data_IF_722431315969
#
_entry.id   IF_722431315969
#
_cell.length_a   1.000
_cell.length_b   1.000
_cell.length_c   1.000
_cell.angle_alpha   90.00
_cell.angle_beta   90.00
_cell.angle_gamma   90.00
#
_symmetry.space_group_name_H-M   'P 1'
#
loop_
_entity.id
_entity.type
_entity.pdbx_description
1 polymer ?
#
# COMPACT_ATOMS: atom_id res chain seq x y z
N UNK A 1 2.84 20.44 -8.21
CA UNK A 1 1.93 19.35 -7.70
C UNK A 1 2.46 18.78 -6.07
N UNK A 2 3.49 19.04 -5.61
CA UNK A 2 4.27 18.03 -4.33
C UNK A 2 3.83 18.95 -2.90
N UNK A 3 3.19 20.07 -3.16
CA UNK A 3 2.84 21.03 -2.10
C UNK A 3 1.71 21.16 -1.70
N UNK A 4 0.37 20.38 -1.82
CA UNK A 4 -0.54 20.16 -1.68
C UNK A 4 -0.99 19.26 -0.30
N UNK A 5 -0.38 18.09 -0.28
CA UNK A 5 0.20 17.40 0.96
C UNK A 5 0.38 17.41 2.15
N UNK A 6 1.19 18.46 2.23
CA UNK A 6 2.06 19.22 3.31
C UNK A 6 1.26 19.59 4.83
N UNK A 7 0.19 19.83 4.15
CA UNK A 7 -0.39 20.52 5.35
C UNK A 7 -1.52 19.12 6.02
N UNK A 8 -1.01 18.02 6.52
CA UNK A 8 -2.02 17.65 6.89
C UNK A 8 -1.95 17.69 8.80
N UNK A 9 -2.94 18.40 9.93
CA UNK A 9 -2.85 17.85 11.31
C UNK A 9 -2.57 16.44 11.19
N UNK A 10 -1.44 16.53 11.70
CA UNK A 10 -1.35 15.01 12.25
C UNK A 10 -1.88 15.41 14.06
N UNK A 11 -2.69 14.26 13.97
CA UNK A 11 -3.63 14.20 14.80
C UNK A 11 -2.91 13.13 15.71
N UNK A 12 -2.12 14.35 17.05
CA UNK A 12 -0.90 13.69 17.57
C UNK A 12 -1.54 12.35 18.79
N UNK A 13 -1.69 11.27 18.43
CA UNK A 13 -2.14 10.54 19.20
C UNK A 13 -1.13 10.34 20.84
N UNK A 14 -1.61 10.03 21.71
CA UNK A 14 -1.12 9.55 22.47
C UNK A 14 0.11 8.40 22.91
N UNK A 15 0.59 8.09 23.50
CA UNK A 15 1.47 6.98 23.02
C UNK A 15 0.31 5.65 23.37
N UNK A 16 -0.56 5.79 24.72
CA UNK A 16 -1.54 4.84 25.08
C UNK A 16 -1.95 4.71 23.93
N UNK A 17 -2.97 5.97 22.91
CA UNK A 17 -4.10 5.82 22.12
C UNK A 17 -3.33 4.69 20.84
N UNK A 18 -1.77 5.07 20.26
CA UNK A 18 -1.08 4.87 19.48
C UNK A 18 -1.09 2.99 19.68
N UNK A 19 -0.70 2.43 21.05
CA UNK A 19 -0.48 1.13 21.37
C UNK A 19 -1.81 0.31 21.35
N UNK A 20 -2.70 1.14 22.18
CA UNK A 20 -4.52 0.51 22.02
C UNK A 20 -4.66 0.03 20.87
N UNK A 21 -4.37 1.07 19.44
CA UNK A 21 -5.25 0.85 18.19
C UNK A 21 -4.29 -0.70 17.73
N UNK A 22 -3.05 -0.62 18.31
CA UNK A 22 -2.22 -1.98 17.49
C UNK A 22 -2.54 -2.56 18.18
N UNK A 23 -2.69 -3.36 19.78
CA UNK A 23 -3.21 -4.58 20.32
C UNK A 23 -4.69 -4.76 19.79
N UNK A 24 -5.36 -3.86 19.32
CA UNK A 24 -6.75 -3.89 18.68
C UNK A 24 -6.88 -4.77 17.56
N UNK A 25 -5.77 -3.93 16.89
CA UNK A 25 -5.56 -4.86 14.97
C UNK A 25 -5.51 -5.96 15.54
N UNK A 26 -4.24 -6.44 16.33
CA UNK A 26 -3.73 -7.99 16.21
C UNK A 26 -4.65 -8.62 16.70
N UNK A 27 -5.53 -8.13 17.92
CA UNK A 27 -6.72 -8.89 18.53
C UNK A 27 -7.57 -9.48 17.48
N UNK A 28 -8.24 -8.29 16.68
CA UNK A 28 -8.89 -8.39 15.53
C UNK A 28 -8.30 -9.55 14.33
N UNK A 29 -7.10 -9.51 13.55
CA UNK A 29 -6.68 -10.05 13.10
C UNK A 29 -6.30 -11.52 13.53
N UNK A 30 -5.91 -11.72 14.94
CA UNK A 30 -5.72 -12.96 15.59
C UNK A 30 -7.69 -13.72 15.89
N UNK A 31 -8.43 -12.89 15.68
CA UNK A 31 -9.96 -13.52 15.94
C UNK A 31 -9.88 -14.26 14.33
N UNK A 32 -10.36 -13.23 13.26
CA UNK A 32 -9.92 -13.63 12.15
C UNK A 32 -9.13 -14.33 11.52
N UNK A 33 -8.15 -15.15 11.86
CA UNK A 33 -6.88 -16.07 11.57
C UNK A 33 -7.72 -17.21 12.53
N UNK A 34 -7.98 -17.94 13.98
CA UNK A 34 -8.50 -18.65 14.67
C UNK A 34 -9.77 -18.92 14.15
N UNK A 35 -10.99 -17.73 13.75
CA UNK A 35 -11.94 -18.15 12.19
C UNK A 35 -11.71 -18.93 11.24
N UNK A 36 -10.58 -18.66 10.20
CA UNK A 36 -9.83 -19.15 9.14
C UNK A 36 -9.19 -20.60 9.50
N UNK A 37 -8.96 -20.61 10.66
CA UNK A 37 -8.43 -21.93 10.64
C UNK A 37 -9.32 -22.93 11.56
N UNK A 38 -10.53 -22.62 11.91
CA UNK A 38 -11.64 -23.56 12.80
C UNK A 38 -12.45 -23.82 12.07
N UNK A 39 -12.95 -22.95 11.21
CA UNK A 39 -14.24 -22.99 10.03
C UNK A 39 -14.04 -24.50 9.44
N UNK A 40 -15.41 -25.10 9.32
CA UNK A 40 -15.10 -26.14 8.14
C UNK A 40 -15.75 -25.53 6.71
N UNK A 41 -16.45 -24.45 6.87
CA UNK A 41 -16.03 -23.70 5.22
C UNK A 41 -15.17 -23.59 4.82
N UNK A 42 -13.73 -23.49 5.22
CA UNK A 42 -12.68 -23.31 4.61
C UNK A 42 -12.07 -24.93 4.40
N UNK A 43 -12.48 -24.82 3.04
CA UNK A 43 -12.37 -26.54 2.23
C UNK A 43 -10.50 -26.53 2.14
N UNK A 44 -9.98 -24.90 1.94
CA UNK A 44 -8.37 -24.76 1.33
C UNK A 44 -7.80 -25.23 2.65
N UNK A 45 -6.79 -26.33 2.85
CA UNK A 45 -6.01 -26.91 3.94
C UNK A 45 -5.05 -25.35 4.36
N UNK A 46 -4.56 -24.68 3.29
CA UNK A 46 -3.64 -23.64 3.11
C UNK A 46 -3.98 -22.51 3.74
N UNK A 47 -5.02 -22.01 3.88
CA UNK A 47 -5.49 -21.04 4.57
C UNK A 47 -6.05 -21.35 5.96
N UNK A 48 -5.98 -22.67 6.43
CA UNK A 48 -6.27 -23.21 7.71
C UNK A 48 -4.46 -22.91 8.42
N UNK A 49 -3.89 -23.67 7.85
CA UNK A 49 -2.54 -23.54 8.36
C UNK A 49 -1.92 -21.60 8.20
N UNK A 50 -2.26 -20.95 7.28
CA UNK A 50 -2.38 -19.34 7.35
C UNK A 50 -2.86 -19.17 8.65
N UNK A 51 -4.18 -19.69 9.38
CA UNK A 51 -4.67 -18.95 10.33
C UNK A 51 -3.77 -19.63 11.57
N UNK A 52 -3.29 -20.83 11.89
CA UNK A 52 -2.56 -21.39 12.50
C UNK A 52 -1.00 -20.88 12.81
N UNK A 53 -0.66 -20.04 11.90
CA UNK A 53 0.47 -19.70 12.20
C UNK A 53 0.35 -18.42 12.80
N UNK A 54 -0.67 -17.53 11.90
CA UNK A 54 -1.03 -16.39 12.73
C UNK A 54 -1.89 -16.17 13.61
N UNK A 55 -2.65 -16.85 13.94
CA UNK A 55 -2.89 -16.53 15.24
C UNK A 55 -1.93 -16.63 16.38
N UNK A 56 -0.56 -17.63 16.73
CA UNK A 56 0.89 -17.39 17.33
C UNK A 56 0.68 -16.13 17.53
N UNK A 57 1.44 -15.80 16.08
CA UNK A 57 2.23 -14.63 15.31
C UNK A 57 1.47 -13.27 16.29
N UNK A 58 -0.05 -13.37 16.14
CA UNK A 58 -0.45 -11.92 16.69
C UNK A 58 -0.27 -12.30 18.41
N UNK A 59 -0.36 -13.29 19.10
CA UNK A 59 -0.28 -13.32 20.45
C UNK A 59 1.53 -12.60 20.82
N UNK A 60 2.17 -13.11 19.92
CA UNK A 60 3.57 -12.92 20.07
C UNK A 60 3.83 -11.58 19.97
N UNK A 61 3.56 -11.01 19.11
CA UNK A 61 3.31 -9.33 18.66
C UNK A 61 2.74 -8.61 19.27
N UNK A 62 1.78 -9.14 20.19
CA UNK A 62 0.85 -8.43 21.25
C UNK A 62 2.24 -8.63 22.48
N UNK A 63 2.47 -9.40 22.89
CA UNK A 63 3.74 -10.09 24.02
C UNK A 63 4.79 -8.59 23.87
N UNK A 64 4.88 -8.52 22.77
CA UNK A 64 6.48 -7.76 22.68
C UNK A 64 5.75 -6.04 22.55
N UNK A 65 4.87 -6.03 21.92
CA UNK A 65 4.95 -4.28 21.76
C UNK A 65 3.99 -3.76 23.31
N UNK A 66 3.49 -4.86 24.18
CA UNK A 66 3.41 -4.62 25.82
C UNK A 66 4.44 -4.71 26.14
N UNK A 67 5.54 -5.42 26.09
CA UNK A 67 7.06 -5.35 26.47
C UNK A 67 7.38 -3.83 26.19
N UNK A 68 7.88 -3.54 24.99
CA UNK A 68 8.32 -2.11 24.39
C UNK A 68 7.21 -1.09 25.25
N UNK A 69 6.26 -1.17 25.24
CA UNK A 69 5.01 -0.01 26.07
C UNK A 69 5.72 0.16 27.33
N UNK A 70 5.67 -1.01 28.24
CA UNK A 70 6.34 -0.98 29.33
C UNK A 70 7.54 -0.29 30.04
N UNK A 71 8.51 -1.01 29.26
CA UNK A 71 9.78 -0.06 28.79
C UNK A 71 9.88 1.06 28.67
N UNK A 72 9.26 1.84 27.94
CA UNK A 72 9.11 2.83 27.19
C UNK A 72 8.34 3.71 28.43
N UNK A 73 7.68 3.05 29.67
CA UNK A 73 7.39 3.98 30.59
C UNK A 73 8.02 3.98 31.75
N UNK A 74 8.31 2.91 31.79
CA UNK A 74 9.94 2.99 33.50
C UNK A 74 10.99 3.63 32.85
N UNK A 75 11.42 3.55 31.91
CA UNK A 75 12.82 4.32 31.63
C UNK A 75 12.82 5.47 31.45
N UNK A 76 11.83 6.65 31.82
CA UNK A 76 11.43 7.58 31.98
C UNK A 76 12.59 8.53 32.20
N UNK A 77 12.99 7.80 33.60
CA UNK A 77 14.25 8.23 34.47
C UNK A 77 15.86 8.33 33.86
N UNK A 78 16.27 7.38 33.03
CA UNK A 78 17.41 7.41 32.65
C UNK A 78 17.93 7.44 30.95
N UNK A 79 19.03 8.06 30.43
CA UNK A 79 19.21 8.66 29.50
C UNK A 79 19.40 7.25 28.13
N UNK A 80 18.32 6.44 27.61
CA UNK A 80 18.29 5.54 26.73
C UNK A 80 17.97 6.15 25.38
N UNK A 81 18.97 6.57 24.46
CA UNK A 81 18.52 7.33 23.18
C UNK A 81 18.19 6.12 22.04
N UNK A 82 17.77 4.88 22.64
CA UNK A 82 16.95 4.06 21.82
C UNK A 82 15.69 4.03 21.59
N UNK A 83 14.97 5.11 22.47
CA UNK A 83 13.33 5.27 22.13
C UNK A 83 12.91 6.89 22.24
N UNK A 84 14.04 7.29 21.90
CA UNK A 84 13.62 9.09 22.21
C UNK A 84 12.92 9.07 19.90
N UNK A 85 12.11 10.15 19.67
CA UNK A 85 11.97 9.65 18.16
C UNK A 85 12.96 10.76 18.37
N UNK A 86 14.27 10.47 17.53
CA UNK A 86 15.23 11.06 16.87
C UNK A 86 15.20 11.29 15.43
N UNK A 87 14.96 12.20 14.84
CA UNK A 87 14.80 12.78 13.54
C UNK A 87 16.30 11.91 12.37
N UNK A 88 16.86 11.22 12.93
CA UNK A 88 18.25 10.45 12.46
C UNK A 88 17.71 9.45 11.22
N UNK A 89 17.75 9.08 10.32
CA UNK A 89 16.95 8.82 9.02
C UNK A 89 17.57 7.27 8.95
N UNK A 90 18.09 6.84 10.14
CA UNK A 90 19.74 5.28 9.82
C UNK A 90 18.88 4.35 10.56
N UNK A 91 18.16 4.29 11.77
CA UNK A 91 17.93 3.24 12.39
C UNK A 91 16.48 2.75 12.23
N UNK A 92 16.09 1.89 11.27
CA UNK A 92 14.58 1.58 11.44
C UNK A 92 14.05 1.05 12.95
N UNK A 93 13.35 1.60 13.38
CA UNK A 93 12.34 1.33 14.78
C UNK A 93 12.24 0.09 15.05
N UNK A 94 12.32 -0.24 16.15
CA UNK A 94 11.96 -1.84 16.76
C UNK A 94 11.40 -2.15 16.18
N UNK A 95 9.78 -1.33 16.45
CA UNK A 95 8.23 -1.61 15.75
C UNK A 95 8.02 -2.20 14.28
N UNK A 96 8.92 -1.32 13.70
CA UNK A 96 9.04 -1.53 12.15
C UNK A 96 9.65 -2.71 11.92
N UNK A 97 10.94 -3.48 12.33
CA UNK A 97 11.10 -4.75 12.62
C UNK A 97 9.85 -6.05 12.89
N UNK A 98 8.98 -5.55 13.85
CA UNK A 98 8.38 -6.43 14.33
C UNK A 98 7.12 -6.70 13.41
N UNK A 99 6.49 -5.66 12.65
CA UNK A 99 5.52 -5.42 12.06
C UNK A 99 5.85 -6.19 10.83
N UNK A 100 7.35 -6.12 9.79
CA UNK A 100 8.21 -6.78 8.96
C UNK A 100 8.13 -8.01 9.02
N UNK A 101 8.29 -8.81 10.57
CA UNK A 101 8.69 -10.20 10.27
C UNK A 101 7.35 -10.81 10.31
N UNK A 102 6.13 -10.08 11.25
CA UNK A 102 4.66 -10.83 11.22
C UNK A 102 4.47 -11.06 9.85
N UNK A 103 4.69 -9.65 9.00
CA UNK A 103 4.13 -9.54 7.95
C UNK A 103 4.67 -10.99 7.31
N UNK A 104 6.56 -11.29 6.70
CA UNK A 104 7.33 -12.45 6.24
C UNK A 104 6.48 -13.98 7.18
N UNK A 105 7.00 -13.72 8.17
CA UNK A 105 6.33 -15.17 8.77
C UNK A 105 4.78 -15.42 8.09
N UNK A 106 4.17 -14.72 8.27
CA UNK A 106 2.60 -15.43 7.83
C UNK A 106 2.01 -15.01 6.38
N UNK A 107 3.26 -14.63 5.56
CA UNK A 107 2.93 -14.86 4.37
C UNK A 107 3.58 -16.02 3.93
N UNK A 108 5.07 -16.27 4.10
CA UNK A 108 6.29 -16.86 3.28
C UNK A 108 6.02 -18.70 4.86
N UNK A 109 5.88 -18.47 5.56
CA UNK A 109 5.93 -19.70 6.16
C UNK A 109 4.79 -20.42 5.64
N UNK A 110 3.10 -20.14 5.16
CA UNK A 110 2.33 -21.02 5.16
C UNK A 110 2.63 -21.48 3.61
N UNK A 111 2.75 -20.58 3.08
CA UNK A 111 3.48 -20.39 1.47
C UNK A 111 4.50 -21.55 1.36
N UNK A 112 5.57 -21.70 2.09
CA UNK A 112 6.75 -23.12 1.90
C UNK A 112 5.83 -24.16 2.45
N UNK A 113 5.46 -24.39 3.52
CA UNK A 113 5.02 -25.05 3.75
C UNK A 113 3.87 -25.68 2.45
N UNK A 114 2.74 -24.96 2.17
CA UNK A 114 1.85 -25.34 0.83
C UNK A 114 3.30 -26.00 -0.58
N UNK A 115 4.05 -25.56 -0.74
CA UNK A 115 5.16 -26.23 -1.54
C UNK A 115 5.75 -26.96 -1.57
N UNK A 116 6.18 -27.38 -0.22
CA UNK A 116 6.81 -28.72 0.09
C UNK A 116 5.54 -29.33 0.33
N UNK A 117 4.41 -29.37 0.44
CA UNK A 117 3.57 -30.18 0.70
C UNK A 117 3.17 -30.95 -0.78
N UNK A 118 2.49 -30.18 -1.21
CA UNK A 118 1.48 -30.27 -2.76
C UNK A 118 3.47 -30.99 -3.37
N UNK A 119 4.82 -31.04 -3.69
CA UNK A 119 5.54 -31.68 -4.11
C UNK A 119 5.70 -33.16 -3.39
N UNK A 120 5.31 -32.75 -2.24
CA UNK A 120 5.73 -34.46 -1.37
C UNK A 120 4.00 -35.53 -1.55
N UNK A 121 2.63 -34.73 -1.87
CA UNK A 121 2.03 -35.63 -1.60
C UNK A 121 1.39 -35.64 -3.39
N UNK A 122 2.02 -35.09 -4.08
CA UNK A 122 1.40 -35.81 -5.54
C UNK A 122 0.45 -35.53 -6.19
N UNK A 123 -0.32 -35.00 -4.94
CA UNK A 123 -2.27 -35.42 -5.13
C UNK A 123 -3.07 -34.73 -6.18
N UNK A 124 -3.49 -35.86 -7.00
CA UNK A 124 -4.17 -35.23 -8.06
C UNK A 124 -5.45 -33.95 -8.08
N UNK A 125 -4.81 -33.47 -9.54
CA UNK A 125 -5.28 -32.36 -9.46
C UNK A 125 -7.14 -31.71 -8.74
N UNK A 126 -7.98 -32.63 -8.57
CA UNK A 126 -9.16 -32.38 -7.74
C UNK A 126 -9.63 -32.72 -6.36
N UNK A 127 -8.42 -32.63 -5.59
CA UNK A 127 -7.75 -32.60 -4.68
C UNK A 127 -7.48 -31.40 -4.28
N UNK A 128 -6.76 -30.35 -5.01
CA UNK A 128 -6.32 -29.16 -4.96
C UNK A 128 -7.48 -28.29 -4.39
N UNK A 129 -8.51 -28.09 -4.03
CA UNK A 129 -9.21 -27.42 -3.58
C UNK A 129 -9.04 -25.98 -2.74
N UNK A 130 -9.21 -25.04 -3.54
CA UNK A 130 -9.01 -23.74 -2.43
C UNK A 130 -7.92 -22.96 -2.48
N UNK A 131 -7.11 -22.35 -1.89
CA UNK A 131 -6.10 -21.62 -2.00
C UNK A 131 -5.18 -21.88 -3.31
N UNK A 132 -4.48 -23.59 -3.29
CA UNK A 132 -3.32 -23.81 -4.19
C UNK A 132 -4.36 -24.07 -5.62
N UNK A 133 -5.79 -23.53 -5.83
CA UNK A 133 -5.94 -23.46 -7.42
C UNK A 133 -5.60 -22.40 -8.56
N UNK A 134 -5.69 -21.73 -7.74
CA UNK A 134 -4.61 -20.70 -8.73
C UNK A 134 -3.51 -21.23 -9.34
N UNK A 135 -2.74 -21.87 -8.38
CA UNK A 135 -1.50 -22.72 -8.88
C UNK A 135 -1.48 -23.48 -9.79
N UNK A 136 -2.85 -24.04 -9.41
CA UNK A 136 -2.90 -25.83 -10.46
C UNK A 136 -3.47 -25.29 -11.95
N UNK A 137 -4.47 -23.90 -11.53
CA UNK A 137 -4.83 -23.29 -13.27
C UNK A 137 -3.42 -22.83 -13.87
N UNK A 138 -2.55 -21.99 -13.54
CA UNK A 138 -1.33 -21.18 -13.94
C UNK A 138 -0.66 -22.34 -14.61
N UNK A 139 -0.05 -23.81 -13.45
CA UNK A 139 1.15 -24.66 -13.96
C UNK A 139 -0.04 -25.17 -15.44
N UNK A 140 -1.14 -25.84 -15.23
CA UNK A 140 -2.16 -26.38 -16.61
C UNK A 140 -2.04 -25.67 -17.56
N UNK A 141 -2.11 -24.30 -17.49
CA UNK A 141 -1.85 -23.00 -18.58
C UNK A 141 -0.74 -23.06 -19.37
N UNK A 142 0.38 -23.47 -18.64
CA UNK A 142 1.57 -23.59 -19.13
C UNK A 142 1.43 -24.23 -19.72
N UNK A 143 1.33 -25.81 -19.38
CA UNK A 143 1.86 -27.25 -20.15
C UNK A 143 0.33 -26.95 -21.35
N UNK A 144 -0.72 -26.83 -21.44
CA UNK A 144 -1.51 -26.36 -22.66
C UNK A 144 -0.83 -25.30 -23.59
N UNK A 145 -0.34 -24.41 -23.12
CA UNK A 145 0.54 -23.68 -24.01
C UNK A 145 1.74 -23.95 -24.41
N UNK A 146 2.22 -24.90 -23.91
CA UNK A 146 3.51 -25.67 -24.91
C UNK A 146 3.23 -26.75 -25.77
N UNK A 147 2.03 -27.54 -25.21
CA UNK A 147 1.34 -28.73 -26.17
C UNK A 147 0.26 -28.60 -26.86
N UNK A 148 -0.31 -27.27 -26.93
CA UNK A 148 -1.32 -26.89 -27.55
C UNK A 148 -1.25 -25.64 -28.51
N UNK A 149 -0.34 -24.75 -28.09
CA UNK A 149 -0.83 -23.84 -28.47
C UNK A 149 -1.41 -22.51 -27.89
N UNK A 150 -2.26 -23.32 -26.88
CA UNK A 150 -3.15 -22.49 -26.27
C UNK A 150 -3.35 -22.74 -24.75
N UNK A 151 -3.24 -21.56 -24.23
CA UNK A 151 -3.38 -21.59 -22.36
C UNK A 151 -4.87 -22.37 -21.80
N UNK A 152 -5.61 -21.99 -22.73
CA UNK A 152 -6.70 -22.33 -22.34
C UNK A 152 -7.24 -24.28 -22.63
N UNK A 153 -8.15 -24.97 -22.41
CA UNK A 153 -8.93 -25.96 -22.24
C UNK A 153 -10.33 -25.79 -23.51
N UNK A 154 -10.33 -26.56 -24.13
CA UNK A 154 -11.41 -25.83 -25.37
C UNK A 154 -12.95 -26.84 -24.64
N UNK A 155 -13.54 -25.82 -23.85
CA UNK A 155 -14.69 -26.20 -23.18
C UNK A 155 -15.81 -27.16 -24.19
N UNK A 156 -15.83 -27.50 -25.83
CA UNK A 156 -15.79 -28.34 -26.05
C UNK A 156 -15.99 -29.49 -25.99
N UNK A 157 -14.71 -30.12 -25.53
CA UNK A 157 -14.38 -31.66 -25.13
C UNK A 157 -14.77 -31.63 -23.93
N UNK A 158 -15.09 -30.79 -22.71
CA UNK A 158 -15.56 -31.36 -21.32
C UNK A 158 -17.09 -31.79 -21.03
N UNK A 159 -16.77 -32.97 -20.54
CA UNK A 159 -18.00 -33.78 -20.28
C UNK A 159 -18.60 -33.01 -19.24
N UNK A 160 -18.15 -32.75 -18.03
CA UNK A 160 -18.73 -32.35 -17.15
C UNK A 160 -18.23 -31.14 -16.58
N UNK A 161 -17.76 -29.77 -16.53
CA UNK A 161 -17.25 -28.76 -16.61
C UNK A 161 -16.70 -28.79 -14.62
N UNK A 162 -15.75 -28.64 -14.35
CA UNK A 162 -15.22 -28.24 -13.13
C UNK A 162 -14.77 -26.69 -13.22
N UNK A 163 -15.14 -26.48 -12.00
CA UNK A 163 -14.54 -24.91 -11.38
C UNK A 163 -12.83 -24.65 -11.55
N UNK A 164 -11.91 -25.86 -11.44
CA UNK A 164 -11.04 -26.17 -11.75
C UNK A 164 -9.99 -26.08 -13.75
N UNK A 165 -11.47 -26.02 -14.20
CA UNK A 165 -11.11 -26.49 -15.57
C UNK A 165 -11.00 -24.75 -15.93
N UNK A 166 -11.74 -23.61 -15.27
CA UNK A 166 -11.83 -22.48 -15.78
C UNK A 166 -10.18 -21.82 -15.70
N UNK A 167 -9.77 -20.90 -16.54
CA UNK A 167 -8.82 -20.20 -16.16
C UNK A 167 -9.25 -18.86 -16.89
N UNK A 168 -9.65 -17.94 -15.33
CA UNK A 168 -9.72 -16.64 -15.77
C UNK A 168 -8.44 -15.42 -16.23
N UNK A 169 -7.38 -16.34 -16.26
CA UNK A 169 -5.86 -15.62 -16.72
C UNK A 169 -5.83 -15.32 -18.45
N UNK A 170 -5.45 -14.10 -18.50
CA UNK A 170 -4.55 -13.77 -19.61
C UNK A 170 -3.25 -14.46 -20.06
N UNK A 171 -3.29 -14.88 -21.21
CA UNK A 171 -2.28 -15.64 -21.67
C UNK A 171 -0.79 -15.63 -21.22
N UNK A 172 -0.16 -14.36 -20.97
CA UNK A 172 0.98 -14.02 -20.71
C UNK A 172 1.03 -14.68 -18.87
N UNK A 173 0.32 -14.77 -18.35
CA UNK A 173 0.46 -15.70 -16.76
C UNK A 173 1.01 -17.08 -17.21
N UNK A 174 0.32 -17.62 -18.16
CA UNK A 174 1.19 -19.18 -18.03
C UNK A 174 2.46 -19.41 -18.26
N UNK A 175 2.95 -18.42 -18.89
CA UNK A 175 4.82 -18.36 -18.63
C UNK A 175 5.37 -19.03 -17.27
N UNK A 176 4.29 -18.35 -16.24
CA UNK A 176 4.58 -19.04 -15.32
C UNK A 176 4.81 -20.69 -15.04
N UNK A 177 4.02 -21.05 -15.52
CA UNK A 177 3.49 -22.49 -15.47
C UNK A 177 4.68 -23.30 -16.01
N UNK A 178 5.49 -22.72 -16.72
CA UNK A 178 6.40 -23.57 -17.48
C UNK A 178 7.62 -24.67 -16.90
N UNK A 179 7.98 -24.09 -15.78
CA UNK A 179 8.97 -24.83 -15.20
C UNK A 179 8.12 -26.27 -14.68
N UNK A 180 7.15 -26.31 -14.15
CA UNK A 180 6.40 -27.70 -14.11
C UNK A 180 6.13 -28.21 -15.74
N UNK A 181 5.74 -27.42 -16.84
CA UNK A 181 5.48 -27.88 -17.91
C UNK A 181 7.00 -28.95 -18.53
N UNK A 182 8.26 -28.26 -18.36
CA UNK A 182 9.39 -29.11 -18.20
C UNK A 182 9.53 -30.31 -17.64
N UNK A 183 9.89 -29.99 -16.14
CA UNK A 183 10.07 -30.49 -15.65
C UNK A 183 9.29 -32.14 -14.70
N UNK A 184 8.01 -31.38 -15.01
CA UNK A 184 7.03 -31.96 -14.21
C UNK A 184 6.62 -31.28 -12.42
N UNK A 185 5.77 -31.59 -11.48
CA UNK A 185 5.55 -31.09 -10.07
C UNK A 185 6.66 -32.19 -9.01
N UNK A 186 7.49 -30.84 -9.08
CA UNK A 186 8.35 -30.45 -7.63
C UNK A 186 8.61 -29.19 -6.93
N UNK A 187 8.84 -29.59 -5.88
CA UNK A 187 9.03 -28.23 -4.86
C UNK A 187 9.86 -26.90 -5.37
N UNK A 188 11.05 -27.16 -7.00
CA UNK A 188 11.18 -26.13 -7.20
C UNK A 188 10.71 -25.77 -8.39
N UNK A 189 9.70 -26.38 -8.64
CA UNK A 189 8.94 -26.17 -10.17
C UNK A 189 7.46 -24.85 -9.75
N UNK A 190 7.39 -25.41 -8.53
CA UNK A 190 5.49 -24.47 -7.94
C UNK A 190 5.49 -23.41 -8.55
N UNK A 191 4.71 -22.41 -9.24
CA UNK A 191 4.51 -20.98 -9.37
C UNK A 191 5.23 -20.12 -8.44
N UNK A 192 4.81 -20.35 -7.08
CA UNK A 192 4.78 -19.37 -6.45
C UNK A 192 6.46 -18.63 -5.73
N UNK A 193 7.02 -19.95 -6.34
CA UNK A 193 8.39 -19.08 -6.27
C UNK A 193 9.18 -19.00 -7.15
N UNK A 194 8.17 -18.62 -8.61
CA UNK A 194 8.81 -17.88 -9.63
C UNK A 194 8.01 -16.36 -9.26
N UNK A 195 6.78 -16.27 -8.72
CA UNK A 195 5.89 -14.78 -8.98
C UNK A 195 6.51 -14.39 -7.53
N UNK A 196 6.69 -14.98 -6.89
CA UNK A 196 7.13 -14.20 -5.29
C UNK A 196 8.79 -13.47 -5.82
N UNK A 197 9.81 -13.80 -6.58
CA UNK A 197 10.81 -12.59 -6.55
C UNK A 197 10.65 -11.97 -7.79
N UNK A 198 9.87 -12.13 -8.84
CA UNK A 198 9.14 -11.83 -9.65
C UNK A 198 8.39 -10.10 -9.17
N UNK A 199 8.00 -11.03 -8.23
CA UNK A 199 7.27 -9.72 -7.41
C UNK A 199 7.97 -8.58 -6.92
N UNK A 200 8.85 -9.52 -5.97
CA UNK A 200 9.89 -8.29 -5.04
C UNK A 200 10.66 -7.48 -6.18
N UNK A 201 11.07 -8.35 -7.19
CA UNK A 201 11.93 -7.80 -8.91
C UNK A 201 11.26 -5.93 -8.78
N UNK A 202 10.15 -6.46 -8.96
CA UNK A 202 8.65 -5.38 -9.43
C UNK A 202 9.02 -4.17 -8.71
N UNK A 203 8.35 -4.92 -7.18
CA UNK A 203 8.48 -3.68 -6.67
C UNK A 203 9.82 -3.06 -5.81
N UNK A 204 10.92 -3.67 -5.93
CA UNK A 204 12.40 -2.84 -5.88
C UNK A 204 12.59 -1.92 -7.03
N UNK A 205 12.60 -2.25 -8.39
CA UNK A 205 12.41 -1.42 -9.36
C UNK A 205 11.03 -0.22 -9.56
N UNK A 206 10.25 -0.34 -8.48
CA UNK A 206 9.44 0.68 -8.18
C UNK A 206 9.96 1.53 -6.87
N UNK A 207 10.35 0.99 -6.10
CA UNK A 207 10.92 1.64 -4.66
C UNK A 207 12.21 2.50 -5.62
N UNK A 208 13.07 1.84 -6.27
CA UNK A 208 14.24 2.36 -6.89
C UNK A 208 13.82 4.01 -7.35
N UNK A 209 12.71 3.77 -8.53
CA UNK A 209 12.34 4.42 -9.41
C UNK A 209 11.41 5.67 -8.26
N UNK A 210 10.82 5.34 -7.45
CA UNK A 210 10.38 6.24 -6.91
C UNK A 210 11.47 7.17 -5.49
N UNK A 211 12.70 6.79 -5.92
CA UNK A 211 13.65 7.48 -4.92
C UNK A 211 13.65 7.01 -4.00
N UNK A 212 13.25 5.97 -3.44
CA UNK A 212 13.37 4.83 -2.13
C UNK A 212 13.01 5.90 -1.04
N UNK A 213 11.64 5.82 -1.13
CA UNK A 213 10.87 6.63 0.15
C UNK A 213 11.22 6.00 1.41
N UNK A 214 11.05 6.09 2.10
CA UNK A 214 11.37 5.73 3.76
C UNK A 214 9.52 4.97 4.07
N UNK A 215 9.68 3.33 4.39
CA UNK A 215 8.16 3.24 4.32
C UNK A 215 7.88 3.00 5.77
N UNK A 216 6.73 3.89 5.75
CA UNK A 216 5.95 4.67 7.39
C UNK A 216 5.78 3.70 7.72
N UNK A 217 5.84 3.20 9.37
CA UNK A 217 5.20 2.64 10.32
C UNK A 217 3.79 2.20 9.75
N UNK A 218 3.18 3.53 9.67
CA UNK A 218 1.47 3.13 9.80
C UNK A 218 1.73 2.19 8.40
N UNK A 219 2.09 2.32 7.41
CA UNK A 219 1.74 1.32 6.29
C UNK A 219 1.96 0.14 6.61
N UNK A 220 2.97 -0.29 7.08
CA UNK A 220 3.38 -1.49 7.93
C UNK A 220 1.97 -2.30 8.95
N UNK A 221 1.68 -1.38 9.75
CA UNK A 221 0.37 -1.73 10.60
C UNK A 221 -0.86 -1.64 9.80
N UNK A 222 -1.32 -0.85 8.28
CA UNK A 222 -1.93 -1.18 7.62
C UNK A 222 -2.46 -2.38 6.89
N UNK A 223 -1.18 -2.72 6.23
CA UNK A 223 -0.53 -4.00 5.34
C UNK A 223 -1.46 -5.26 6.85
N UNK A 224 -0.54 -5.08 7.77
CA UNK A 224 -1.00 -6.21 8.45
C UNK A 224 -2.42 -6.22 9.34
N UNK A 225 -3.11 -4.65 9.57
CA UNK A 225 -4.58 -5.06 9.47
C UNK A 225 -5.78 -5.47 8.14
N UNK A 226 -4.97 -5.97 7.24
CA UNK A 226 -5.21 -6.29 6.41
C UNK A 226 -5.31 -7.83 5.75
N UNK A 227 -5.63 -9.05 6.23
CA UNK A 227 -5.25 -10.64 6.25
C UNK A 227 -5.18 -10.63 4.96
N UNK A 228 -5.73 -10.03 3.64
CA UNK A 228 -5.89 -11.09 2.37
C UNK A 228 -4.65 -10.43 1.90
N UNK A 229 -3.25 -9.86 2.66
CA UNK A 229 -2.06 -8.83 2.16
C UNK A 229 -1.59 -10.53 2.23
N UNK A 230 -1.83 -10.72 3.36
CA UNK A 230 -0.78 -12.25 3.25
C UNK A 230 -1.09 -13.71 3.05
N UNK A 231 -2.30 -13.58 3.49
CA UNK A 231 -3.03 -14.87 2.28
C UNK A 231 -2.87 -15.17 0.64
N UNK A 232 -2.78 -13.53 0.40
CA UNK A 232 -2.50 -13.53 -0.99
C UNK A 232 -1.12 -14.67 -1.72
N UNK A 233 -0.27 -14.72 -0.63
CA UNK A 233 1.68 -15.25 -1.21
C UNK A 233 1.12 -17.06 -0.40
N UNK A 234 0.03 -17.03 0.02
CA UNK A 234 -0.79 -18.80 0.24
C UNK A 234 -0.83 -19.07 -0.84
N UNK A 235 -1.63 -18.29 -1.21
CA UNK A 235 -3.06 -19.05 -2.75
C UNK A 235 -2.13 -19.36 -3.97
N UNK A 236 -1.24 -17.64 -4.46
CA UNK A 236 -0.14 -18.04 -5.60
C UNK A 236 0.62 -16.73 -5.78
N UNK A 237 -0.07 -15.62 -4.98
CA UNK A 237 0.70 -14.55 -4.83
C UNK A 237 0.39 -13.53 -6.43
N UNK A 238 -0.28 -14.19 -7.21
CA UNK A 238 -0.62 -13.85 -8.18
C UNK A 238 -0.56 -12.19 -8.30
N UNK A 239 -1.72 -11.04 -7.76
CA UNK A 239 -2.49 -10.70 -7.62
C UNK A 239 -1.38 -9.26 -6.58
N UNK A 240 0.11 -9.94 -6.13
CA UNK A 240 1.05 -8.96 -5.27
C UNK A 240 1.74 -8.76 -6.42
N UNK A 241 1.92 -9.45 -7.37
CA UNK A 241 3.00 -8.80 -8.98
C UNK A 241 2.18 -8.17 -9.68
N UNK A 242 0.89 -8.57 -10.12
CA UNK A 242 -0.29 -7.48 -10.65
C UNK A 242 -0.14 -6.25 -9.74
N UNK A 243 -0.82 -6.15 -8.55
CA UNK A 243 -0.28 -4.60 -7.73
C UNK A 243 1.53 -4.00 -8.28
N UNK A 244 2.03 -4.62 -7.75
CA UNK A 244 3.46 -4.60 -7.78
C UNK A 244 3.84 -4.08 -9.53
N UNK A 245 3.49 -4.30 -10.49
CA UNK A 245 3.20 -4.20 -11.86
C UNK A 245 2.37 -2.53 -12.09
N UNK A 246 1.18 -2.86 -11.65
CA UNK A 246 0.29 -1.68 -11.70
C UNK A 246 0.74 -0.03 -11.07
N UNK A 247 1.92 -0.34 -9.98
CA UNK A 247 2.40 0.25 -9.21
C UNK A 247 3.96 1.22 -9.97
N UNK A 248 4.33 0.04 -10.50
CA UNK A 248 5.64 0.07 -11.20
C UNK A 248 4.91 1.20 -12.78
N UNK A 249 3.85 0.83 -13.35
CA UNK A 249 3.18 1.63 -14.22
C UNK A 249 2.77 3.08 -13.82
N UNK A 250 2.18 2.89 -12.61
CA UNK A 250 1.91 4.36 -12.44
C UNK A 250 2.79 5.07 -11.80
N UNK A 251 3.46 4.58 -10.98
CA UNK A 251 5.31 5.94 -10.71
C UNK A 251 5.85 5.81 -12.20
N UNK A 252 6.15 4.77 -12.73
CA UNK A 252 7.06 5.12 -14.31
C UNK A 252 6.44 6.16 -15.05
N UNK A 253 4.86 6.38 -15.17
CA UNK A 253 4.60 6.69 -16.00
C UNK A 253 4.82 8.68 -15.99
N UNK A 254 4.93 8.97 -14.54
CA UNK A 254 4.48 10.57 -14.52
C UNK A 254 5.88 10.73 -13.81
N UNK A 255 7.15 9.54 -14.58
CA UNK A 255 8.56 10.26 -14.89
C UNK A 255 9.25 11.33 -16.35
N UNK A 256 9.42 12.05 -16.59
CA UNK A 256 9.30 12.76 -17.75
C UNK A 256 10.84 12.29 -18.53
N UNK A 257 11.30 11.43 -18.44
CA UNK A 257 11.88 10.07 -19.05
C UNK A 257 11.44 9.59 -20.81
N UNK A 258 12.19 9.51 -21.69
CA UNK A 258 11.41 8.65 -22.68
C UNK A 258 11.09 6.94 -22.44
N UNK A 259 12.78 6.78 -21.59
CA UNK A 259 12.95 4.98 -21.32
C UNK A 259 11.71 4.98 -19.81
N UNK A 260 11.46 6.02 -18.95
CA UNK A 260 10.56 5.53 -17.94
C UNK A 260 9.03 5.37 -18.75
N UNK A 261 8.53 6.30 -19.33
CA UNK A 261 7.67 6.07 -20.47
C UNK A 261 7.34 4.69 -20.70
N UNK A 262 8.29 4.14 -21.79
CA UNK A 262 8.45 2.63 -22.23
C UNK A 262 8.19 1.46 -21.26
N UNK A 263 8.84 2.16 -19.98
CA UNK A 263 8.57 1.11 -18.63
C UNK A 263 6.99 1.02 -18.11
N UNK A 264 6.58 2.25 -18.16
CA UNK A 264 5.24 2.18 -17.67
C UNK A 264 4.19 1.52 -18.87
N UNK A 265 4.82 1.49 -20.32
CA UNK A 265 3.58 1.17 -21.32
C UNK A 265 4.02 -0.70 -21.14
N UNK A 266 5.49 -1.35 -20.61
CA UNK A 266 5.44 -2.15 -20.47
C UNK A 266 5.11 -2.96 -19.38
N UNK A 267 5.19 -2.54 -18.06
CA UNK A 267 4.13 -2.83 -16.77
C UNK A 267 2.97 -3.21 -17.07
N UNK A 268 2.29 -1.82 -17.58
CA UNK A 268 0.70 -1.90 -18.21
C UNK A 268 0.59 -2.98 -18.63
N UNK A 269 1.18 -3.33 -19.74
CA UNK A 269 0.94 -4.26 -20.72
C UNK A 269 1.21 -5.37 -20.14
N UNK A 270 2.12 -6.05 -19.48
CA UNK A 270 2.45 -7.31 -19.10
C UNK A 270 0.86 -7.29 -18.18
N UNK A 271 0.60 -6.59 -17.04
CA UNK A 271 -0.36 -7.09 -16.00
C UNK A 271 -1.36 -7.03 -17.56
N UNK A 272 -2.23 -6.65 -18.35
CA UNK A 272 -3.15 -7.00 -18.70
C UNK A 272 -3.10 -7.94 -19.59
N UNK A 273 -1.68 -8.77 -19.85
CA UNK A 273 -1.26 -9.95 -20.56
C UNK A 273 -1.35 -10.88 -19.38
N UNK A 274 -1.58 -10.47 -18.17
CA UNK A 274 -1.62 -11.50 -17.25
C UNK A 274 -3.09 -11.62 -16.53
N UNK A 275 -3.75 -10.48 -16.45
CA UNK A 275 -5.25 -10.58 -15.88
C UNK A 275 -5.78 -8.84 -16.68
N UNK A 276 -7.06 -9.61 -16.89
CA UNK A 276 -7.72 -8.27 -17.81
C UNK A 276 -8.36 -7.70 -16.38
N UNK A 277 -8.88 -7.68 -15.44
CA UNK A 277 -8.61 -7.02 -14.45
C UNK A 277 -7.68 -6.05 -14.23
N UNK A 278 -6.59 -5.90 -14.47
CA UNK A 278 -5.51 -4.43 -14.40
C UNK A 278 -6.32 -3.28 -15.77
N UNK A 279 -6.91 -3.68 -16.09
CA UNK A 279 -7.55 -2.80 -17.01
C UNK A 279 -7.88 -1.41 -16.51
N UNK A 280 -8.70 -1.54 -15.73
CA UNK A 280 -8.72 -0.04 -14.88
C UNK A 280 -8.14 0.98 -14.16
N UNK A 281 -7.05 0.65 -14.14
CA UNK A 281 -5.70 0.72 -13.47
C UNK A 281 -4.78 1.48 -14.87
N UNK A 282 -5.03 0.52 -15.92
CA UNK A 282 -3.94 1.31 -16.85
C UNK A 282 -4.76 2.64 -17.86
N UNK A 283 -5.93 1.85 -17.55
CA UNK A 283 -6.50 3.01 -18.69
C UNK A 283 -6.61 4.48 -17.45
N UNK A 284 -6.72 4.63 -15.86
CA UNK A 284 -6.89 5.89 -15.32
C UNK A 284 -5.57 6.33 -15.66
N UNK A 285 -4.37 5.72 -15.90
CA UNK A 285 -2.89 6.08 -15.59
C UNK A 285 -2.76 6.85 -17.54
N UNK A 286 -3.83 6.15 -18.39
CA UNK A 286 -3.95 6.73 -19.57
C UNK A 286 -4.23 7.83 -19.36
N UNK A 287 -5.13 7.62 -19.06
CA UNK A 287 -6.51 9.21 -19.12
C UNK A 287 -5.49 10.42 -18.05
N UNK A 288 -4.69 10.01 -17.30
CA UNK A 288 -4.26 11.08 -16.53
C UNK A 288 -2.96 11.54 -17.43
N UNK A 289 -1.91 10.73 -17.80
CA UNK A 289 -1.39 11.40 -19.32
C UNK A 289 -1.67 12.25 -20.29
N UNK A 290 -3.03 11.89 -20.70
CA UNK A 290 -3.67 12.48 -21.63
C UNK A 290 -4.05 14.01 -21.34
N UNK A 291 -4.38 13.88 -20.01
CA UNK A 291 -4.96 15.23 -19.34
C UNK A 291 -4.00 16.34 -19.26
N UNK A 292 -2.33 15.38 -18.79
CA UNK A 292 -1.05 16.77 -18.57
C UNK A 292 -0.70 16.57 -19.72
N UNK A 293 -0.65 16.40 -20.81
CA UNK A 293 -0.85 16.57 -21.93
C UNK A 293 -1.41 17.51 -22.91
N UNK A 294 -2.84 17.11 -22.45
CA UNK A 294 -3.57 18.63 -22.91
C UNK A 294 -3.39 19.74 -22.05
N UNK A 295 -3.15 19.51 -20.82
CA UNK A 295 -2.47 20.81 -19.95
C UNK A 295 -1.21 21.65 -20.63
N UNK A 296 -0.61 21.21 -20.77
CA UNK A 296 0.86 21.49 -21.07
C UNK A 296 0.40 21.99 -22.05
N UNK A 297 -0.29 21.97 -23.58
CA UNK A 297 -0.53 22.60 -24.53
C UNK A 297 -1.52 23.57 -24.39
N UNK A 298 -2.45 23.83 -23.77
CA UNK A 298 -3.11 25.27 -23.27
C UNK A 298 -2.13 26.00 -23.67
N UNK A 299 -2.04 27.49 -24.61
CA UNK A 299 -1.28 28.58 -24.04
C UNK A 299 -1.81 29.13 -23.23
N UNK A 300 -1.01 29.87 -22.10
CA UNK A 300 -1.19 30.59 -21.37
C UNK A 300 -1.73 31.97 -21.85
N UNK A 301 -3.31 31.88 -21.87
CA UNK A 301 -3.74 33.45 -22.15
C UNK A 301 -3.37 33.95 -21.37
N UNK A 302 -2.44 34.77 -22.02
CA UNK A 302 -1.90 36.45 -21.04
C UNK A 302 -2.92 36.89 -20.75
N UNK A 303 -2.99 36.77 -19.50
CA UNK A 303 -3.95 38.09 -18.70
C UNK A 303 -3.41 38.93 -19.55
N UNK A 304 -4.53 39.92 -20.41
CA UNK A 304 -4.20 41.19 -20.84
C UNK A 304 -3.72 41.75 -19.60
N UNK A 305 -2.30 42.30 -19.60
CA UNK A 305 -1.35 43.22 -18.85
C UNK A 305 -2.15 44.43 -18.31
N UNK A 306 -3.03 44.51 -17.35
CA UNK A 306 -3.63 45.99 -17.33
C UNK A 306 -2.51 47.00 -17.20
N UNK A 307 -3.11 47.95 -18.71
CA UNK A 307 -1.85 48.44 -19.00
C UNK A 307 -1.18 49.69 -17.83
N UNK A 308 -0.41 49.63 -17.31
CA UNK A 308 0.47 50.63 -16.35
C UNK A 308 0.47 51.86 -17.36
N UNK A 309 -0.46 52.44 -17.75
CA UNK A 309 -0.59 53.79 -18.43
C UNK A 309 -1.95 54.75 -17.97
N UNK A 310 -1.95 54.80 -16.09
CA UNK A 310 -2.76 55.87 -15.97
C UNK A 310 -1.90 56.32 -14.46
N UNK A 311 -1.03 56.58 -13.94
CA UNK A 311 -0.81 56.69 -12.79
C UNK A 311 0.56 58.39 -12.58
N UNK A 312 0.61 58.26 -14.06
CA UNK A 312 2.01 59.27 -13.76
C UNK A 312 1.73 61.21 -14.62
N UNK A 313 0.13 61.09 -14.71
CA UNK A 313 -0.29 62.43 -15.03
C UNK A 313 -0.54 63.37 -13.92
N UNK A 314 -0.37 62.98 -12.93
CA UNK A 314 -0.74 63.98 -11.17
C UNK A 314 0.02 63.96 -10.17
N UNK A 315 1.31 64.94 -10.87
CA UNK A 315 2.49 65.44 -10.22
C UNK A 315 3.39 66.88 -10.56
N UNK A 316 2.34 67.67 -11.16
CA UNK A 316 2.69 69.17 -11.15
C UNK A 316 1.59 69.72 -11.05
N UNK A 317 1.15 71.04 -10.29
CA UNK A 317 1.46 72.26 -9.46
C UNK A 317 0.39 72.41 -8.72
N UNK A 318 0.64 73.10 -7.50
CA UNK A 318 0.36 74.33 -6.49
C UNK A 318 0.32 74.25 -5.52
N UNK A 319 1.19 74.92 -4.86
CA UNK A 319 1.15 75.39 -3.11
C UNK A 319 -0.30 75.61 -2.66
N UNK A 320 -0.43 75.09 -1.32
CA UNK A 320 -2.04 75.28 -0.75
C UNK A 320 -1.41 75.38 1.12
N UNK A 321 -1.29 76.63 1.41
CA UNK A 321 -0.79 77.06 3.12
C UNK A 321 -1.21 75.81 3.87
N UNK A 322 -0.71 75.97 5.26
CA UNK A 322 -0.54 75.13 6.34
C UNK A 322 -2.03 75.72 7.11
N UNK A 323 -2.85 74.51 7.90
CA UNK A 323 -4.00 74.44 8.31
C UNK A 323 -3.73 75.03 9.68
N UNK A 324 -4.14 75.38 10.71
CA UNK A 324 -4.21 76.09 11.80
C UNK A 324 -3.67 74.76 13.24
N UNK A 325 -3.17 75.09 13.80
CA UNK A 325 -3.34 74.42 14.98
C UNK A 325 -4.39 74.44 16.10
N UNK A 326 -4.70 72.87 16.68
CA UNK A 326 -5.41 72.80 17.82
C UNK A 326 -4.80 72.58 19.06
N UNK A 327 -5.88 72.88 19.70
CA UNK A 327 -5.64 73.53 21.15
C UNK A 327 -5.16 72.09 21.96
N UNK A 328 -3.97 71.88 23.50
CA UNK A 328 -3.82 70.87 23.77
C UNK A 328 -5.35 70.52 24.75
N UNK A 329 -5.68 69.03 24.42
CA UNK A 329 -6.67 68.21 25.70
C UNK A 329 -5.68 68.38 27.19
N UNK A 330 -6.64 68.90 28.29
CA UNK A 330 -6.58 68.45 29.12
C UNK A 330 -6.81 67.15 29.75
N UNK A 331 -5.76 66.64 30.87
CA UNK A 331 -5.73 65.48 31.55
C UNK A 331 -7.10 65.20 32.73
N UNK A 332 -7.99 63.59 32.78
CA UNK A 332 -8.56 63.57 34.03
C UNK A 332 -8.31 62.83 34.93
N UNK A 333 -8.55 62.49 35.92
CA UNK A 333 -7.54 61.83 37.08
C UNK A 333 -8.23 60.27 37.49
N UNK A 334 -7.40 59.60 38.06
CA UNK A 334 -7.65 58.16 38.36
C UNK A 334 -8.62 58.15 39.23
N UNK A 335 -9.51 56.77 39.08
CA UNK A 335 -10.30 56.15 40.08
C UNK A 335 -10.55 54.86 39.55
N UNK A 336 -11.42 53.63 40.96
CA UNK A 336 -10.95 52.87 41.77
C UNK A 336 -11.80 51.52 40.60
N UNK A 337 -10.48 50.43 41.64
CA UNK A 337 -10.41 49.22 41.98
C UNK A 337 -12.03 48.63 41.57
N UNK A 338 -11.80 47.33 41.38
CA UNK A 338 -12.46 46.34 41.91
C UNK A 338 -13.74 46.16 42.10
N UNK A 339 -14.81 44.22 41.48
CA UNK A 339 -13.91 43.16 41.23
C UNK A 339 -15.18 42.35 40.77
N UNK A 340 -14.46 40.85 40.60
CA UNK A 340 -15.73 40.09 39.98
C UNK A 340 -16.06 38.89 40.68
N UNK A 341 -17.19 37.66 39.98
CA UNK A 341 -18.50 37.29 39.28
C UNK A 341 -19.36 37.00 40.69
N UNK A 342 -20.59 37.06 39.73
CA UNK A 342 -21.71 36.36 40.29
C UNK A 342 -22.51 35.85 39.45
N UNK A 343 -22.68 34.40 39.27
CA UNK A 343 -24.00 33.34 39.28
C UNK A 343 -25.40 34.52 38.33
N UNK A 344 -25.42 33.62 37.06
CA UNK A 344 -26.97 33.62 36.64
C UNK A 344 -27.34 31.80 36.54
N UNK A 345 -28.30 31.40 37.48
CA UNK A 345 -29.19 30.32 37.03
C UNK A 345 -30.37 30.39 36.39
N UNK A 346 -30.88 29.49 35.51
CA UNK A 346 -32.05 29.37 36.05
C UNK A 346 -33.57 30.36 34.70
N UNK A 347 -33.95 29.38 33.41
CA UNK A 347 -34.77 29.86 33.14
C UNK A 347 -35.20 29.13 31.63
#
# INVERSE_FOLDING_TARGET
>A
MVSVFRDNNRLQLTPLKTFSIEVAIFVAVGIYAALTAITSLNTASAYRLWGYITLPSCIVAIAYLTTLYYLSRHHSHHHFPALAPTHSPARTPVRARILAAFLLITSLAPMYWGVAHRAHTAAPPEHEIGANLETYVVERSGQLLLHTGTPYIDAGHLATPHVADYNPYSPLLAIFGFPTSWWGTHWWTDVRLYLLPATVLVLLLTWLLAHKPAIPESALLLLVAVPPVTMNFVAAGIDALLVALLLLCAVAAFHDKPATAALAGLAGGIALGMKLTALPVVLVVLIALAYQWGAARRPHTAHPAAHPAARSAERSTTPVDPPPSLPPRRAEPPGNLLPPPGQWGCG
#
